data_IF_299216036737
#
_entry.id   IF_299216036737
#
_cell.length_a   1.000
_cell.length_b   1.000
_cell.length_c   1.000
_cell.angle_alpha   90.00
_cell.angle_beta   90.00
_cell.angle_gamma   90.00
#
_symmetry.space_group_name_H-M   'P 1'
#
loop_
_entity.id
_entity.type
_entity.pdbx_description
1 polymer ?
#
# COMPACT_ATOMS: atom_id res chain seq x y z
N UNK A 1 28.15 -9.63 19.39
CA UNK A 1 28.40 -8.03 18.40
C UNK A 1 27.40 -7.35 18.20
N UNK A 2 27.12 -6.25 19.21
CA UNK A 2 26.02 -5.43 18.76
C UNK A 2 25.67 -5.04 17.67
N UNK A 3 25.08 -5.65 16.17
CA UNK A 3 25.41 -5.35 15.30
C UNK A 3 24.16 -3.94 15.62
N UNK A 4 24.80 -2.93 14.45
CA UNK A 4 24.12 -1.64 14.72
C UNK A 4 22.59 -2.01 13.77
N UNK A 5 21.43 -1.15 14.50
CA UNK A 5 20.44 -1.61 13.82
C UNK A 5 20.02 -0.86 12.32
N UNK A 6 19.68 -1.60 11.22
CA UNK A 6 19.34 -0.62 10.12
C UNK A 6 18.47 0.14 9.91
N UNK A 7 17.02 -0.47 10.25
CA UNK A 7 15.77 0.04 10.44
C UNK A 7 15.46 -0.62 11.42
N UNK A 8 14.40 0.03 11.76
CA UNK A 8 13.50 -0.78 13.03
C UNK A 8 12.54 -1.50 12.59
N UNK A 9 11.92 -1.33 10.80
CA UNK A 9 11.38 -2.22 10.17
C UNK A 9 11.55 -1.94 9.10
N UNK A 10 11.50 -3.60 8.60
CA UNK A 10 11.43 -3.91 6.99
C UNK A 10 10.51 -4.33 6.07
N UNK A 11 9.80 -3.77 5.04
CA UNK A 11 8.45 -4.08 4.55
C UNK A 11 8.93 -4.35 3.03
N UNK A 12 8.63 -5.56 2.74
CA UNK A 12 9.06 -6.45 1.12
C UNK A 12 7.42 -5.93 0.72
N UNK A 13 8.01 -5.02 -0.86
CA UNK A 13 7.44 -4.86 -1.73
C UNK A 13 6.11 -3.58 -1.49
N UNK A 14 6.44 -2.80 -2.52
CA UNK A 14 5.99 -1.30 -3.02
C UNK A 14 4.74 -1.45 -3.64
N UNK A 15 4.00 -2.20 -2.84
CA UNK A 15 2.50 -2.24 -3.58
C UNK A 15 1.26 -1.05 -2.81
N UNK A 16 -0.10 -1.91 -3.26
CA UNK A 16 -0.92 -0.34 -2.69
C UNK A 16 -1.40 -1.12 -0.91
N UNK A 17 -0.30 -2.21 -0.46
CA UNK A 17 -0.42 -2.51 0.98
C UNK A 17 0.85 -1.71 1.72
N UNK A 18 1.98 -1.99 1.40
CA UNK A 18 3.06 -1.97 1.46
C UNK A 18 3.38 -0.26 1.30
N UNK A 19 3.21 0.40 0.91
CA UNK A 19 3.61 1.90 0.50
C UNK A 19 2.39 2.59 1.68
N UNK A 20 1.06 2.09 1.71
CA UNK A 20 0.46 2.74 3.21
C UNK A 20 1.00 2.50 4.12
N UNK A 21 1.41 1.13 4.30
CA UNK A 21 1.43 1.14 5.52
C UNK A 21 2.87 1.56 6.26
N UNK A 22 4.39 1.70 5.23
CA UNK A 22 5.47 2.33 4.89
C UNK A 22 5.28 4.00 5.62
N UNK A 23 4.02 4.57 4.88
CA UNK A 23 3.47 5.85 4.91
C UNK A 23 2.98 6.22 6.71
N UNK A 24 2.52 5.10 6.95
CA UNK A 24 1.95 5.00 8.76
C UNK A 24 2.55 5.00 9.52
N UNK A 25 3.72 3.60 9.81
CA UNK A 25 5.03 3.80 9.80
C UNK A 25 5.96 5.07 9.92
N UNK A 26 6.14 5.43 8.74
CA UNK A 26 7.26 7.12 8.82
C UNK A 26 6.39 7.60 9.58
N UNK A 27 4.97 7.98 9.36
CA UNK A 27 4.47 9.18 9.63
C UNK A 27 4.53 9.13 11.25
N UNK A 28 4.46 7.82 11.99
CA UNK A 28 4.73 7.69 13.36
C UNK A 28 6.46 7.70 14.11
N UNK A 29 6.52 7.56 13.41
CA UNK A 29 8.57 8.18 13.40
C UNK A 29 9.58 7.09 13.37
N UNK A 30 9.24 5.78 12.79
CA UNK A 30 9.63 4.53 12.82
C UNK A 30 10.93 4.45 11.83
N UNK A 31 12.22 4.02 11.78
CA UNK A 31 12.76 3.94 10.53
C UNK A 31 12.63 2.46 9.44
N UNK A 32 11.88 3.29 8.30
CA UNK A 32 11.55 2.16 7.50
C UNK A 32 11.87 1.66 6.71
N UNK A 33 13.10 0.39 5.98
CA UNK A 33 13.10 0.44 4.82
C UNK A 33 11.58 -0.75 4.06
N UNK A 34 11.71 -0.09 2.72
CA UNK A 34 10.46 -0.40 1.65
C UNK A 34 11.26 -0.94 0.94
N UNK A 35 11.27 -2.28 0.36
CA UNK A 35 12.19 -3.07 -0.74
C UNK A 35 10.99 -3.64 -1.55
N UNK A 36 11.27 -3.31 -2.97
CA UNK A 36 10.82 -3.40 -3.86
C UNK A 36 11.98 -4.03 -4.64
N UNK A 37 10.93 -4.87 -5.74
CA UNK A 37 11.89 -5.89 -6.60
C UNK A 37 11.81 -5.02 -8.00
N UNK A 38 11.29 -4.26 -8.27
CA UNK A 38 10.40 -3.52 -9.44
C UNK A 38 11.60 -2.58 -9.38
N UNK A 39 12.15 -1.29 -10.55
CA UNK A 39 11.83 -0.09 -10.57
C UNK A 39 10.65 0.82 -10.38
N UNK A 40 10.53 1.69 -9.55
CA UNK A 40 9.62 2.37 -8.84
C UNK A 40 8.76 2.78 -10.79
N UNK A 41 9.78 3.34 -11.10
CA UNK A 41 9.03 3.59 -13.11
C UNK A 41 8.22 3.24 -13.59
N UNK A 42 8.15 1.38 -13.01
CA UNK A 42 6.93 0.75 -14.06
C UNK A 42 6.41 0.68 -12.86
N UNK A 43 6.16 0.78 -11.60
CA UNK A 43 4.76 0.72 -10.38
C UNK A 43 4.15 1.83 -10.76
N UNK A 44 4.74 2.92 -11.46
CA UNK A 44 3.76 4.45 -11.16
C UNK A 44 3.63 4.90 -12.96
N UNK A 45 3.89 3.42 -13.87
CA UNK A 45 3.57 3.44 -15.23
C UNK A 45 2.41 4.92 -15.74
N UNK A 46 2.54 5.51 -16.30
CA UNK A 46 1.17 6.42 -16.75
C UNK A 46 0.78 5.92 -17.44
N UNK A 47 0.57 4.37 -18.33
CA UNK A 47 0.08 3.58 -19.10
C UNK A 47 -1.27 3.03 -18.50
N UNK A 48 -2.55 3.26 -18.62
CA UNK A 48 -3.74 2.65 -18.02
C UNK A 48 -3.20 1.05 -18.30
N UNK A 49 -3.06 0.20 -17.25
CA UNK A 49 -2.80 -0.97 -17.15
C UNK A 49 -4.35 -2.41 -16.87
N UNK A 50 -5.51 -1.45 -17.16
CA UNK A 50 -6.53 -1.72 -16.54
C UNK A 50 -7.16 -2.40 -15.30
N UNK A 51 -6.13 -1.95 -14.53
CA UNK A 51 -6.14 -2.50 -13.19
C UNK A 51 -6.81 -1.47 -12.24
N UNK A 52 -7.89 -1.58 -11.49
CA UNK A 52 -8.89 -0.80 -10.35
C UNK A 52 -8.77 -1.73 -9.33
N UNK A 53 -8.77 -0.81 -8.12
CA UNK A 53 -8.99 -1.23 -7.11
C UNK A 53 -10.20 -0.45 -6.49
N UNK A 54 -11.01 -1.26 -5.62
CA UNK A 54 -12.57 -1.12 -4.97
C UNK A 54 -12.38 -0.59 -3.69
N UNK A 55 -12.01 0.38 -3.40
CA UNK A 55 -11.00 1.26 -1.59
C UNK A 55 -12.64 1.41 -1.28
N UNK A 56 -12.64 0.16 0.01
CA UNK A 56 -13.47 0.45 1.18
C UNK A 56 -13.81 1.90 1.94
N UNK A 57 -14.78 2.53 2.63
CA UNK A 57 -14.79 3.61 3.32
C UNK A 57 -13.59 3.60 4.29
N UNK A 58 -13.25 2.43 5.14
CA UNK A 58 -12.14 2.54 6.42
C UNK A 58 -10.78 2.68 5.34
N UNK A 59 -10.64 2.13 4.03
CA UNK A 59 -9.11 2.60 3.68
C UNK A 59 -9.15 3.91 3.06
N UNK A 60 -10.47 4.16 2.25
CA UNK A 60 -10.27 6.10 2.18
C UNK A 60 -10.25 6.53 3.01
N UNK A 61 -10.87 6.54 4.80
CA UNK A 61 -10.56 7.29 5.68
C UNK A 61 -9.20 7.29 6.30
N UNK A 62 -8.53 5.88 6.20
CA UNK A 62 -6.82 5.95 6.19
C UNK A 62 -6.06 6.62 5.07
N UNK A 63 -6.27 6.60 3.70
CA UNK A 63 -5.71 7.36 2.82
C UNK A 63 -5.28 8.92 2.78
N UNK A 64 -7.04 9.14 3.39
CA UNK A 64 -7.43 10.93 3.62
C UNK A 64 -6.26 11.30 5.17
N UNK A 65 -6.46 10.20 5.74
CA UNK A 65 -5.21 10.78 7.22
C UNK A 65 -3.68 10.72 6.76
N UNK A 66 -3.55 9.86 5.69
CA UNK A 66 -2.05 9.85 5.27
C UNK A 66 -2.11 11.04 4.30
N UNK A 67 -3.03 12.14 3.81
CA UNK A 67 -2.71 13.06 3.06
C UNK A 67 -2.72 12.45 1.29
N UNK A 68 -2.77 10.67 1.36
CA UNK A 68 -3.23 10.68 -0.28
C UNK A 68 -4.16 10.63 -0.88
N UNK A 69 -5.59 10.45 -0.47
CA UNK A 69 -7.00 10.82 -0.80
C UNK A 69 -6.81 12.01 -1.52
N UNK A 70 -6.43 13.14 -1.41
CA UNK A 70 -6.83 14.21 -1.51
C UNK A 70 -6.36 14.45 -3.34
N UNK A 71 -5.34 13.28 -3.58
CA UNK A 71 -5.19 13.60 -4.95
C UNK A 71 -5.35 12.80 -6.01
N UNK A 72 -6.18 11.54 -5.47
CA UNK A 72 -6.95 10.68 -6.16
C UNK A 72 -8.72 10.89 -6.24
N UNK A 73 -8.82 11.25 -5.34
CA UNK A 73 -9.98 11.94 -4.92
C UNK A 73 -11.38 12.37 -6.30
N UNK A 74 -10.56 12.69 -6.95
CA UNK A 74 -11.14 13.72 -8.88
C UNK A 74 -11.04 12.63 -9.99
N UNK A 75 -10.45 11.53 -9.59
CA UNK A 75 -10.21 10.34 -10.05
C UNK A 75 -11.48 9.13 -9.67
N UNK A 76 -11.87 9.33 -8.23
CA UNK A 76 -12.35 8.41 -7.49
C UNK A 76 -13.95 7.80 -8.11
N UNK A 77 -14.39 6.95 -8.60
CA UNK A 77 -15.75 6.66 -8.73
C UNK A 77 -16.95 6.05 -7.62
N UNK A 78 -17.70 6.32 -7.54
CA UNK A 78 -18.32 5.87 -6.31
C UNK A 78 -19.03 4.67 -6.42
N UNK A 79 -18.77 3.95 -5.65
CA UNK A 79 -19.82 2.77 -5.72
C UNK A 79 -20.99 2.79 -5.17
N UNK A 80 -22.48 3.29 -5.28
CA UNK A 80 -23.27 3.52 -4.80
C UNK A 80 -24.60 2.47 -4.69
N UNK A 81 -24.20 1.50 -5.44
CA UNK A 81 -24.67 -0.29 -5.35
C UNK A 81 -24.17 -1.33 -5.71
N UNK A 82 -24.46 -2.52 -4.92
CA UNK A 82 -24.04 -3.55 -5.10
C UNK A 82 -24.65 -4.63 -5.16
N UNK A 83 -24.52 -5.37 -6.22
CA UNK A 83 -25.68 -6.48 -6.68
C UNK A 83 -24.55 -8.15 -6.29
N UNK A 84 -24.79 -8.54 -5.62
CA UNK A 84 -24.00 -10.06 -5.17
C UNK A 84 -25.12 -11.34 -5.29
N UNK A 85 -25.02 -12.18 -6.58
CA UNK A 85 -25.96 -12.93 -7.07
C UNK A 85 -24.89 -13.80 -7.42
N UNK A 86 -25.57 -15.34 -7.16
CA UNK A 86 -25.14 -16.65 -7.33
C UNK A 86 -25.66 -17.22 -9.14
N UNK A 87 -24.56 -17.31 -9.92
CA UNK A 87 -24.83 -17.87 -11.39
C UNK A 87 -25.68 -18.75 -11.65
N UNK A 88 -26.43 -19.54 -11.07
CA UNK A 88 -27.39 -20.51 -10.73
C UNK A 88 -28.90 -20.16 -10.36
N UNK A 89 -28.59 -18.99 -9.81
CA UNK A 89 -30.11 -18.39 -9.22
C UNK A 89 -30.65 -17.40 -9.40
N UNK A 90 -32.04 -16.75 -9.94
CA UNK A 90 -33.01 -15.83 -10.20
C UNK A 90 -32.78 -14.36 -9.20
N UNK A 91 -32.25 -14.91 -7.78
CA UNK A 91 -32.21 -14.00 -7.00
C UNK A 91 -31.24 -13.15 -6.76
N UNK A 92 -31.03 -12.13 -6.17
CA UNK A 92 -30.19 -11.60 -5.69
C UNK A 92 -29.44 -10.68 -4.44
N UNK A 93 -28.56 -10.72 -3.94
CA UNK A 93 -28.53 -9.32 -2.79
C UNK A 93 -27.99 -8.54 -3.25
N UNK A 94 -29.27 -7.01 -2.80
CA UNK A 94 -28.82 -5.65 -3.19
C UNK A 94 -28.51 -4.93 -2.31
N UNK A 95 -27.18 -4.42 -2.20
CA UNK A 95 -26.91 -3.04 -0.76
C UNK A 95 -26.99 -1.91 -1.83
N UNK A 96 -27.97 -0.68 -1.61
CA UNK A 96 -27.45 0.75 -1.37
C UNK A 96 -26.70 0.92 -0.20
N UNK A 97 -25.87 2.34 -0.97
CA UNK A 97 -25.25 3.06 0.13
C UNK A 97 -26.56 4.25 0.86
N UNK A 98 -27.74 3.83 0.83
CA UNK A 98 -28.48 4.86 1.39
C UNK A 98 -29.12 3.32 2.32
N UNK A 99 -28.87 2.25 2.26
CA UNK A 99 -29.14 1.74 3.33
C UNK A 99 -28.13 1.40 4.60
N UNK A 100 -27.14 2.17 4.88
CA UNK A 100 -25.88 2.46 5.06
C UNK A 100 -25.52 4.28 5.99
N UNK A 101 -26.47 4.54 5.61
CA UNK A 101 -26.56 6.32 5.38
C UNK A 101 -25.16 6.65 5.27
N UNK A 102 -24.61 6.40 3.87
CA UNK A 102 -23.46 7.03 3.19
C UNK A 102 -23.27 7.33 1.98
N UNK A 103 -22.32 8.14 1.95
CA UNK A 103 -21.94 9.18 0.58
C UNK A 103 -21.70 7.98 -0.47
N UNK A 104 -21.66 6.71 0.28
CA UNK A 104 -20.89 5.54 -1.02
C UNK A 104 -20.53 4.20 -0.34
N UNK A 105 -20.84 3.28 -0.54
CA UNK A 105 -20.30 2.05 -0.07
C UNK A 105 -18.73 1.69 -0.30
N UNK A 106 -18.20 2.57 -1.14
CA UNK A 106 -16.54 2.53 -1.80
C UNK A 106 -15.98 3.26 -2.62
N UNK A 107 -14.96 3.47 -3.60
CA UNK A 107 -14.78 3.71 -4.30
C UNK A 107 -14.11 3.07 -5.59
N UNK A 108 -13.73 2.87 -6.91
CA UNK A 108 -13.33 2.75 -7.97
C UNK A 108 -12.17 3.36 -8.41
N UNK A 109 -10.81 3.00 -8.03
CA UNK A 109 -9.79 3.69 -8.53
C UNK A 109 -8.64 3.01 -8.99
N UNK A 110 -8.13 3.78 -9.60
CA UNK A 110 -6.94 3.06 -10.87
C UNK A 110 -6.07 3.27 -10.20
N UNK A 111 -5.71 1.99 -10.27
CA UNK A 111 -3.96 1.32 -9.07
C UNK A 111 -2.97 2.17 -9.38
N UNK A 112 -2.77 2.85 -10.63
CA UNK A 112 -1.53 3.87 -11.44
C UNK A 112 -1.46 5.01 -10.44
N UNK A 113 -2.70 5.63 -10.25
CA UNK A 113 -2.90 6.74 -9.66
C UNK A 113 -3.04 6.60 -8.24
N UNK A 114 -2.95 5.47 -7.65
CA UNK A 114 -3.22 5.01 -6.11
C UNK A 114 -1.74 4.93 -6.08
N UNK A 115 -0.70 4.59 -6.91
CA UNK A 115 0.60 4.28 -6.59
C UNK A 115 1.36 5.61 -6.86
N UNK A 116 0.80 6.22 -7.58
CA UNK A 116 1.32 7.40 -7.96
C UNK A 116 1.51 8.46 -6.54
N UNK A 117 0.16 8.73 -6.60
CA UNK A 117 0.00 9.29 -5.08
C UNK A 117 0.59 8.76 -3.86
N UNK A 118 0.33 7.63 -3.73
CA UNK A 118 1.61 7.16 -1.93
C UNK A 118 2.63 6.89 -2.52
N UNK A 119 3.35 6.97 -3.90
CA UNK A 119 5.27 7.30 -3.77
C UNK A 119 5.30 8.89 -3.31
N UNK A 120 4.37 9.64 -4.24
CA UNK A 120 4.67 11.43 -3.80
C UNK A 120 4.45 11.32 -2.03
N UNK A 121 3.95 10.47 -1.24
CA UNK A 121 3.55 11.07 0.17
C UNK A 121 4.86 10.36 0.80
N UNK A 122 5.08 9.30 0.60
CA UNK A 122 6.35 8.24 1.08
C UNK A 122 7.86 9.44 0.16
N UNK A 123 7.54 9.61 -0.57
CA UNK A 123 9.37 11.18 -1.06
C UNK A 123 9.26 11.70 0.11
N UNK A 124 8.18 12.51 1.22
CA UNK A 124 8.21 13.07 2.28
C UNK A 124 8.41 13.08 3.52
N UNK A 125 8.22 11.57 3.54
CA UNK A 125 9.01 11.14 4.71
C UNK A 125 10.43 10.65 4.88
N UNK A 126 11.81 11.45 5.43
CA UNK A 126 12.93 11.21 5.45
C UNK A 126 13.36 10.06 5.83
N UNK A 127 12.57 9.18 6.87
CA UNK A 127 12.64 8.25 7.74
C UNK A 127 12.45 7.11 6.90
N UNK A 128 11.74 7.05 5.97
CA UNK A 128 11.06 5.81 5.09
C UNK A 128 12.41 5.51 4.00
N UNK A 129 12.90 4.96 3.64
CA UNK A 129 14.13 4.63 2.71
C UNK A 129 13.24 3.27 1.62
N UNK A 130 12.99 3.64 0.38
CA UNK A 130 12.90 3.27 -0.34
C UNK A 130 13.99 2.75 -0.85
N UNK A 131 14.27 1.12 -1.41
CA UNK A 131 15.12 0.01 -2.26
C UNK A 131 14.27 -0.05 -2.96
N UNK A 132 14.68 0.03 -4.26
CA UNK A 132 14.16 -0.25 -5.58
C UNK A 132 14.88 -1.22 -6.04
N UNK A 133 14.57 -2.44 -6.92
CA UNK A 133 15.37 -3.54 -7.80
C UNK A 133 15.60 -4.12 -6.90
N UNK A 134 15.71 -4.59 -5.82
CA UNK A 134 16.29 -5.17 -4.79
C UNK A 134 14.55 -6.60 -4.39
N UNK A 135 15.10 -7.80 -4.35
CA UNK A 135 14.42 -8.63 -3.46
C UNK A 135 14.78 -8.87 -2.08
N UNK A 136 14.31 -9.41 -1.18
CA UNK A 136 14.04 -10.22 -0.11
C UNK A 136 14.06 -11.67 0.16
N UNK A 137 15.27 -12.07 -0.24
CA UNK A 137 15.93 -13.27 -0.55
C UNK A 137 15.42 -14.24 0.79
N UNK A 138 15.80 -13.74 1.39
CA UNK A 138 15.39 -14.49 3.31
C UNK A 138 15.49 -13.67 4.01
N UNK A 139 14.97 -14.27 5.55
CA UNK A 139 14.62 -13.79 6.25
C UNK A 139 14.57 -14.45 7.93
N UNK A 140 15.78 -13.99 8.19
CA UNK A 140 16.67 -15.09 9.16
C UNK A 140 16.29 -14.44 10.55
N UNK A 141 15.46 -14.58 12.10
CA UNK A 141 15.14 -14.25 13.08
C UNK A 141 16.49 -14.94 13.57
N UNK A 142 16.57 -13.72 14.79
CA UNK A 142 18.07 -14.13 15.80
C UNK A 142 16.80 -13.70 16.79
N UNK A 143 17.82 -13.59 18.12
CA UNK A 143 16.84 -13.59 19.61
C UNK A 143 16.44 -12.33 19.75
N UNK A 144 17.37 -11.25 19.52
CA UNK A 144 17.01 -10.06 19.38
C UNK A 144 16.14 -9.26 17.92
N UNK A 145 17.12 -9.62 17.34
CA UNK A 145 17.04 -8.77 16.05
C UNK A 145 16.82 -9.85 14.62
N UNK A 146 16.34 -9.16 13.63
CA UNK A 146 15.74 -9.88 12.28
C UNK A 146 17.10 -9.47 10.76
N UNK A 147 17.79 -10.89 10.85
CA UNK A 147 18.57 -10.52 9.46
C UNK A 147 17.55 -10.40 8.27
N UNK A 148 17.94 -9.60 7.55
CA UNK A 148 16.67 -9.66 6.12
C UNK A 148 17.83 -9.26 5.09
N UNK A 149 17.86 -10.94 4.31
CA UNK A 149 18.99 -10.53 2.92
C UNK A 149 18.04 -10.10 2.20
N UNK A 150 18.86 -9.33 1.12
CA UNK A 150 18.69 -8.97 -0.06
C UNK A 150 19.25 -9.31 -0.93
N UNK A 151 18.51 -9.60 -2.21
CA UNK A 151 19.30 -10.14 -3.38
C UNK A 151 20.70 -9.68 -4.24
N UNK A 152 21.18 -8.29 -3.91
CA UNK A 152 22.19 -8.26 -4.26
C UNK A 152 23.13 -8.28 -2.94
N UNK A 153 22.84 -8.57 -1.81
CA UNK A 153 23.77 -9.75 -0.39
C UNK A 153 23.65 -8.76 0.57
N UNK A 154 22.99 -7.70 0.49
CA UNK A 154 23.34 -6.88 1.49
C UNK A 154 22.25 -7.38 2.93
N UNK A 155 22.77 -7.32 3.91
CA UNK A 155 21.51 -7.89 5.30
C UNK A 155 21.42 -6.45 5.63
N UNK A 156 19.85 -6.74 5.81
CA UNK A 156 19.44 -5.19 6.92
C UNK A 156 19.32 -5.99 8.09
N UNK A 157 19.20 -5.24 9.31
CA UNK A 157 18.85 -5.33 10.85
C UNK A 157 18.19 -4.89 11.22
N UNK A 158 16.58 -5.83 11.78
CA UNK A 158 15.78 -5.32 12.43
C UNK A 158 14.94 -5.43 13.45
N UNK A 159 14.24 -4.87 14.01
CA UNK A 159 13.75 -6.05 15.15
C UNK A 159 12.33 -6.26 14.50
#
# INVERSE_FOLDING_TARGET
MNGKLSHEIVIAGAGLAGMPLASILGQAGFSVALVEAKPLSQLISSKFDGRTTAVAMSSKRMLEVLGIWDTVDVYAQPILDIRVADGGSPFFVHYTHQDVDSEALGWIVENRLLRAAMLEQLKKLPNVQLLEELEVSDVIPDRILCNVELSDGRILKTR
#
